data_IF_754076092532
#
_entry.id   IF_754076092532
#
_cell.length_a   1.000
_cell.length_b   1.000
_cell.length_c   1.000
_cell.angle_alpha   90.00
_cell.angle_beta   90.00
_cell.angle_gamma   90.00
#
_symmetry.space_group_name_H-M   'P 1'
#
loop_
_entity.id
_entity.type
_entity.pdbx_description
1 polymer ?
#
# COMPACT_ATOMS: atom_id res chain seq x y z
N UNK A 1 -13.80 -7.84 -8.97
CA UNK A 1 -13.61 -7.04 -8.36
C UNK A 1 -14.69 -5.30 -9.36
N UNK A 2 -15.69 -5.28 -8.87
CA UNK A 2 -15.58 -3.76 -9.50
C UNK A 2 -15.00 -2.24 -9.01
N UNK A 3 -15.12 -0.83 -9.47
CA UNK A 3 -14.39 0.00 -9.52
C UNK A 3 -14.67 0.44 -7.73
N UNK A 4 -15.84 0.70 -8.12
CA UNK A 4 -16.88 1.13 -6.71
C UNK A 4 -16.49 0.79 -5.30
N UNK A 5 -16.48 -0.73 -6.18
CA UNK A 5 -15.83 -1.93 -4.39
C UNK A 5 -14.29 -1.27 -4.25
N UNK A 6 -13.54 -1.48 -5.08
CA UNK A 6 -12.20 -0.93 -4.77
C UNK A 6 -12.20 -0.14 -4.47
N UNK A 7 -12.15 1.32 -4.73
CA UNK A 7 -12.66 2.64 -4.13
C UNK A 7 -13.06 2.77 -2.93
N UNK A 8 -14.34 1.67 -2.23
CA UNK A 8 -14.60 2.11 -0.62
C UNK A 8 -13.91 1.35 -0.03
N UNK A 9 -13.14 0.22 -0.41
CA UNK A 9 -12.21 -0.32 0.67
C UNK A 9 -11.04 0.15 0.65
N UNK A 10 -10.38 0.64 -0.42
CA UNK A 10 -8.96 1.61 0.09
C UNK A 10 -9.62 2.98 1.02
N UNK A 11 -10.49 3.70 0.40
CA UNK A 11 -10.65 5.07 1.05
C UNK A 11 -10.94 4.30 2.19
N UNK A 12 -12.04 3.13 2.62
CA UNK A 12 -12.22 3.31 4.00
C UNK A 12 -11.00 2.52 5.03
N UNK A 13 -9.98 1.79 4.33
CA UNK A 13 -9.06 1.40 5.23
C UNK A 13 -7.67 2.75 5.12
N UNK A 14 -7.49 4.00 4.46
CA UNK A 14 -7.27 4.72 4.61
C UNK A 14 -7.64 5.89 5.41
N UNK A 15 -8.96 6.17 5.26
CA UNK A 15 -9.85 7.03 6.48
C UNK A 15 -9.24 6.27 7.94
N UNK A 16 -9.34 5.34 8.12
CA UNK A 16 -9.26 4.53 9.29
C UNK A 16 -7.88 5.00 10.06
N UNK A 17 -6.81 4.68 9.01
CA UNK A 17 -5.40 5.32 9.02
C UNK A 17 -5.18 6.53 9.79
N UNK A 18 -5.89 7.75 8.73
CA UNK A 18 -6.04 9.24 9.24
C UNK A 18 -6.43 9.09 10.40
N UNK A 19 -7.41 8.51 11.12
CA UNK A 19 -8.02 8.32 12.07
C UNK A 19 -7.10 8.18 13.29
N UNK A 20 -6.16 7.11 13.18
CA UNK A 20 -4.92 6.69 13.77
C UNK A 20 -3.78 7.60 14.16
N UNK A 21 -3.47 7.96 12.76
CA UNK A 21 -2.79 9.38 12.54
C UNK A 21 -3.39 10.43 13.50
N UNK A 22 -4.34 10.66 13.37
CA UNK A 22 -4.74 12.46 14.22
C UNK A 22 -5.00 11.72 15.79
N UNK A 23 -5.19 10.53 16.20
CA UNK A 23 -4.87 10.30 17.59
C UNK A 23 -3.79 10.20 18.11
N UNK A 24 -2.64 10.05 17.55
CA UNK A 24 -1.69 9.51 18.13
C UNK A 24 -0.67 11.30 18.14
N UNK A 25 -1.23 11.97 16.71
CA UNK A 25 -0.72 13.53 17.57
C UNK A 25 -1.97 14.09 18.51
N UNK A 26 -2.89 14.03 18.89
CA UNK A 26 -3.35 14.31 20.06
C UNK A 26 -3.07 14.03 21.18
N UNK A 27 -2.55 12.93 21.61
CA UNK A 27 -2.16 12.22 22.54
C UNK A 27 -0.64 12.58 22.82
N UNK A 28 0.27 12.45 21.81
CA UNK A 28 1.06 12.80 21.94
C UNK A 28 1.53 14.59 22.21
N UNK A 29 0.67 15.43 21.63
CA UNK A 29 0.67 16.72 22.05
C UNK A 29 0.39 17.13 23.37
N UNK A 30 -0.69 16.42 23.84
CA UNK A 30 -1.17 16.17 25.69
C UNK A 30 -0.23 15.93 26.96
N UNK A 31 0.79 14.55 25.85
CA UNK A 31 1.96 14.55 26.73
C UNK A 31 2.77 15.57 26.84
N UNK A 32 3.39 15.94 25.60
CA UNK A 32 4.39 17.38 25.47
C UNK A 32 3.54 18.46 26.35
N UNK A 33 2.08 18.71 26.77
CA UNK A 33 2.05 19.74 27.27
C UNK A 33 2.09 19.55 28.75
N UNK A 34 1.80 18.20 28.91
CA UNK A 34 2.12 18.11 30.55
C UNK A 34 3.27 17.76 30.87
N UNK A 35 4.01 17.70 30.22
CA UNK A 35 5.56 17.58 30.44
C UNK A 35 6.26 18.99 30.38
N UNK A 36 5.63 20.11 29.82
CA UNK A 36 6.15 21.40 29.86
C UNK A 36 5.02 22.40 31.09
N UNK A 37 4.33 21.85 31.10
CA UNK A 37 3.30 22.25 32.63
C UNK A 37 4.67 21.76 33.80
N UNK A 38 4.63 20.51 33.98
CA UNK A 38 5.75 19.48 35.06
C UNK A 38 6.96 20.37 34.69
N UNK A 39 7.77 21.07 33.92
CA UNK A 39 8.56 21.48 33.81
C UNK A 39 9.13 23.25 34.31
N UNK A 40 7.84 23.56 33.89
CA UNK A 40 7.53 25.11 34.87
C UNK A 40 7.30 25.61 36.06
N UNK A 41 6.60 24.10 36.93
CA UNK A 41 5.93 23.60 38.33
C UNK A 41 7.69 23.16 38.88
N UNK A 42 8.51 22.47 38.14
CA UNK A 42 10.03 22.30 38.92
C UNK A 42 11.18 23.30 38.55
N UNK A 43 10.57 24.22 38.59
CA UNK A 43 12.09 25.42 38.92
C UNK A 43 12.35 25.72 39.81
N UNK A 44 12.25 25.08 40.75
CA UNK A 44 13.14 25.21 41.91
C UNK A 44 13.93 24.34 42.51
N UNK A 45 14.20 22.91 41.73
CA UNK A 45 15.59 22.55 42.22
C UNK A 45 15.55 21.03 41.27
N UNK A 46 17.09 20.73 40.84
CA UNK A 46 17.66 20.08 39.95
C UNK A 46 16.76 19.14 38.92
N UNK A 47 16.84 20.09 38.00
CA UNK A 47 15.58 18.73 37.08
C UNK A 47 16.13 17.70 36.19
N UNK A 48 15.60 16.46 36.34
CA UNK A 48 16.61 15.38 35.76
C UNK A 48 15.99 15.51 34.38
N UNK A 49 17.19 14.94 33.47
CA UNK A 49 17.20 14.83 32.12
C UNK A 49 16.43 14.23 31.46
N UNK A 50 15.69 13.46 31.70
CA UNK A 50 14.40 12.40 31.74
C UNK A 50 13.22 13.36 30.84
N UNK A 51 12.95 14.27 31.28
CA UNK A 51 11.92 15.58 30.93
C UNK A 51 12.11 16.11 29.33
N UNK A 52 13.46 16.90 28.96
CA UNK A 52 13.59 17.15 27.61
C UNK A 52 13.34 16.00 26.86
N UNK A 53 14.04 14.55 27.11
CA UNK A 53 14.57 13.36 26.14
C UNK A 53 13.00 13.08 25.47
N UNK A 54 12.04 12.84 26.97
CA UNK A 54 10.42 12.23 26.63
C UNK A 54 9.66 13.62 25.80
N UNK A 55 9.87 15.00 25.59
CA UNK A 55 9.54 15.86 25.46
C UNK A 55 9.98 16.20 23.64
N UNK A 56 11.44 15.49 23.29
CA UNK A 56 12.10 15.63 22.17
C UNK A 56 11.50 13.86 21.28
N UNK A 57 11.37 13.00 21.97
CA UNK A 57 10.80 11.77 21.72
C UNK A 57 9.05 12.07 21.38
N UNK A 58 8.09 12.88 21.99
CA UNK A 58 6.80 12.93 21.79
C UNK A 58 6.76 14.14 20.29
N UNK A 59 7.87 15.14 20.20
CA UNK A 59 7.71 16.03 18.75
C UNK A 59 8.19 14.93 17.78
N UNK A 60 9.03 13.84 17.94
CA UNK A 60 9.60 13.43 17.03
C UNK A 60 8.54 12.49 16.62
N UNK A 61 7.24 11.61 17.11
CA UNK A 61 6.29 10.88 17.20
C UNK A 61 5.23 11.67 16.49
N UNK A 62 5.00 13.03 17.02
CA UNK A 62 4.07 13.70 16.07
C UNK A 62 4.51 14.25 14.95
N UNK A 63 5.87 14.64 14.48
CA UNK A 63 6.42 14.72 13.18
C UNK A 63 6.24 12.89 12.39
N UNK A 64 6.27 11.78 12.78
CA UNK A 64 6.45 10.81 11.96
C UNK A 64 4.82 10.53 11.65
N UNK A 65 3.98 11.21 12.28
CA UNK A 65 2.50 10.97 12.20
C UNK A 65 1.68 11.96 11.15
N UNK A 66 2.42 12.89 11.72
CA UNK A 66 2.27 14.22 10.43
C UNK A 66 2.95 13.59 8.76
N UNK A 67 3.61 13.56 8.61
CA UNK A 67 4.10 12.74 7.37
C UNK A 67 3.62 11.69 7.04
N UNK A 68 3.17 10.82 7.66
CA UNK A 68 2.41 9.66 7.55
C UNK A 68 1.36 10.28 6.89
N UNK A 69 0.17 11.27 7.92
CA UNK A 69 -1.03 11.66 7.45
C UNK A 69 -1.06 12.47 5.91
N UNK A 70 -0.03 12.84 5.61
CA UNK A 70 1.02 14.04 4.29
C UNK A 70 0.40 12.92 3.25
N UNK A 71 1.12 11.96 3.12
CA UNK A 71 1.66 11.12 2.55
C UNK A 71 0.08 9.82 2.12
N UNK A 72 -0.71 10.05 2.77
CA UNK A 72 -2.09 9.53 3.09
C UNK A 72 -3.04 10.03 2.65
N UNK A 73 -3.00 11.37 2.49
CA UNK A 73 -3.60 12.89 1.81
C UNK A 73 -3.32 12.84 0.79
N UNK A 74 -1.92 12.63 0.11
CA UNK A 74 -1.88 12.70 -0.76
C UNK A 74 -2.74 11.18 -2.15
N UNK A 75 -2.28 10.27 -1.69
CA UNK A 75 -2.55 8.73 -2.06
C UNK A 75 -4.48 8.99 -1.91
N UNK A 76 -4.76 9.69 -0.97
CA UNK A 76 -6.55 9.64 -1.14
C UNK A 76 -7.11 11.05 -2.27
N UNK A 77 -6.48 11.84 -2.10
CA UNK A 77 -6.53 12.31 -3.50
C UNK A 77 -6.22 11.71 -4.77
N UNK A 78 -5.28 10.91 -4.93
CA UNK A 78 -4.95 10.26 -6.17
C UNK A 78 -6.28 9.34 -6.55
N UNK A 79 -6.57 8.74 -5.17
CA UNK A 79 -7.76 7.43 -5.85
C UNK A 79 -8.80 8.06 -6.11
N UNK A 80 -8.84 9.58 -5.52
CA UNK A 80 -9.94 10.56 -6.01
C UNK A 80 -9.82 10.70 -7.58
N UNK A 81 -8.92 11.29 -7.54
CA UNK A 81 -8.69 11.89 -9.62
C UNK A 81 -9.00 10.36 -10.15
N UNK A 82 -8.40 8.92 -9.67
CA UNK A 82 -8.60 8.09 -10.63
C UNK A 82 -9.85 7.19 -10.99
N UNK A 83 -10.37 7.36 -9.53
CA UNK A 83 -12.10 6.81 -10.02
C UNK A 83 -13.07 7.88 -10.26
N UNK A 84 -12.48 9.00 -11.14
CA UNK A 84 -13.98 10.11 -11.38
C UNK A 84 -14.09 9.92 -12.64
N UNK A 85 -15.39 10.32 -13.51
CA UNK A 85 -16.28 10.07 -14.25
C UNK A 85 -15.56 10.25 -15.88
N UNK A 86 -14.32 10.89 -15.54
CA UNK A 86 -13.44 12.35 -16.86
C UNK A 86 -13.03 11.00 -17.07
N UNK A 87 -12.48 10.09 -16.52
CA UNK A 87 -11.29 8.82 -16.55
C UNK A 87 -12.08 8.36 -18.03
N UNK A 88 -12.75 8.11 -18.75
CA UNK A 88 -12.93 7.40 -20.20
C UNK A 88 -12.25 8.09 -21.46
N UNK A 89 -12.17 6.92 -22.31
CA UNK A 89 -11.48 6.86 -22.77
C UNK A 89 -9.92 7.61 -23.33
N UNK A 90 -9.60 8.61 -22.29
CA UNK A 90 -8.42 9.35 -22.13
C UNK A 90 -7.87 9.59 -21.01
N UNK A 91 -8.00 8.46 -19.92
CA UNK A 91 -6.66 7.94 -18.85
C UNK A 91 -5.96 8.27 -19.26
N UNK A 92 -4.87 9.40 -18.97
CA UNK A 92 -3.21 9.23 -19.70
C UNK A 92 -2.80 8.14 -19.00
N UNK A 93 -1.71 8.50 -19.33
CA UNK A 93 -0.93 7.09 -19.32
C UNK A 93 0.01 7.32 -17.58
N UNK A 94 -0.83 6.06 -16.71
CA UNK A 94 -0.33 5.92 -15.25
C UNK A 94 1.11 5.73 -15.29
N UNK A 95 1.47 6.27 -13.93
CA UNK A 95 3.01 5.94 -13.64
C UNK A 95 2.82 5.08 -12.29
N UNK A 96 3.20 3.68 -12.77
CA UNK A 96 3.12 2.59 -11.97
C UNK A 96 3.94 2.71 -10.91
N UNK A 97 4.85 3.81 -10.81
CA UNK A 97 6.01 3.98 -9.36
C UNK A 97 5.15 4.65 -8.45
N UNK A 98 3.68 5.59 -9.05
CA UNK A 98 3.04 6.20 -7.96
C UNK A 98 1.60 5.59 -7.64
N UNK A 99 1.25 4.51 -8.73
CA UNK A 99 0.40 3.49 -8.48
C UNK A 99 0.60 2.49 -7.28
N UNK A 100 1.92 1.96 -6.99
CA UNK A 100 2.66 1.35 -6.90
C UNK A 100 2.60 1.90 -4.77
N UNK A 101 2.98 2.72 -4.71
CA UNK A 101 3.51 3.37 -3.84
C UNK A 101 1.60 4.16 -2.63
N UNK A 102 0.96 4.74 -4.00
CA UNK A 102 -0.52 5.11 -3.65
C UNK A 102 -1.02 3.63 -2.55
N UNK A 103 -1.46 2.66 -3.62
CA UNK A 103 -1.64 0.89 -3.15
C UNK A 103 -1.34 0.87 -2.38
N UNK A 104 0.12 0.78 -1.71
CA UNK A 104 0.52 0.15 -0.47
C UNK A 104 0.68 1.32 0.95
N UNK A 105 -0.05 2.72 0.34
CA UNK A 105 -0.65 3.61 1.31
C UNK A 105 -1.66 3.16 2.16
N UNK A 106 -2.33 3.26 1.11
CA UNK A 106 -4.09 2.91 0.91
C UNK A 106 -4.41 1.64 1.59
N UNK A 107 -3.92 0.45 1.81
CA UNK A 107 -4.17 -1.06 1.97
C UNK A 107 -3.16 -0.97 3.05
N UNK A 108 -2.33 -0.44 3.66
CA UNK A 108 -1.27 -0.81 4.83
C UNK A 108 -2.13 -1.03 6.15
N UNK A 109 -3.24 -0.93 5.89
CA UNK A 109 -4.09 -1.45 7.49
C UNK A 109 -4.67 -2.86 6.84
N UNK A 110 -5.11 -2.54 6.01
CA UNK A 110 -6.17 -4.32 5.31
C UNK A 110 -4.54 -4.77 5.66
N UNK A 111 -4.01 -4.61 5.02
CA UNK A 111 -2.31 -5.54 5.11
C UNK A 111 -1.88 -6.14 6.69
N UNK A 112 -2.01 -5.35 7.76
CA UNK A 112 -1.88 -4.91 8.77
C UNK A 112 -2.76 -6.30 9.74
N UNK A 113 -3.91 -6.22 9.36
CA UNK A 113 -5.36 -6.84 9.60
C UNK A 113 -4.94 -8.42 9.14
N UNK A 114 -4.69 -8.36 7.96
CA UNK A 114 -4.29 -9.52 7.29
C UNK A 114 -2.71 -10.20 7.68
N UNK A 115 -1.95 -9.77 8.52
CA UNK A 115 -0.67 -9.83 8.92
C UNK A 115 0.18 -9.84 7.75
N UNK A 116 -0.27 -9.01 6.37
CA UNK A 116 1.22 -8.82 5.21
C UNK A 116 1.61 -7.12 5.55
N UNK A 117 2.87 -7.78 5.16
CA UNK A 117 3.72 -6.69 4.68
C UNK A 117 3.72 -6.58 3.56
N UNK A 118 3.81 -4.97 3.08
CA UNK A 118 3.23 -4.05 1.85
C UNK A 118 4.89 -3.60 1.73
N UNK A 119 4.88 -3.51 0.52
CA UNK A 119 6.74 -2.69 -0.01
C UNK A 119 5.89 -2.23 -1.34
N UNK A 120 6.46 -0.89 -1.60
CA UNK A 120 6.38 -0.71 -2.92
C UNK A 120 7.93 -0.77 -3.54
N UNK A 121 8.55 -1.09 -4.31
CA UNK A 121 10.04 -1.22 -4.26
C UNK A 121 10.26 -0.10 -5.18
N UNK A 122 11.98 0.10 -5.19
CA UNK A 122 12.12 1.38 -6.24
C UNK A 122 12.08 1.25 -7.38
N UNK A 123 12.17 2.13 -8.42
CA UNK A 123 12.88 2.23 -9.84
C UNK A 123 13.12 3.33 -10.11
N UNK A 124 14.50 2.70 -10.77
CA UNK A 124 15.15 4.49 -11.62
C UNK A 124 14.69 5.09 -12.00
N UNK A 125 13.47 4.97 -12.92
CA UNK A 125 13.17 5.75 -13.97
C UNK A 125 11.49 5.49 -14.17
N UNK A 126 10.53 6.28 -13.93
CA UNK A 126 9.20 6.48 -14.21
C UNK A 126 8.58 5.09 -15.27
N UNK A 127 7.78 4.38 -14.48
CA UNK A 127 6.86 3.22 -15.61
C UNK A 127 5.63 3.99 -15.94
N UNK A 128 5.52 4.14 -16.78
CA UNK A 128 4.13 4.92 -17.50
C UNK A 128 3.56 3.52 -18.32
N UNK A 129 2.17 3.29 -18.25
CA UNK A 129 1.43 2.48 -18.77
C UNK A 129 0.20 3.22 -19.45
N UNK A 130 -0.52 3.12 -20.51
CA UNK A 130 -1.58 3.19 -21.12
C UNK A 130 -2.47 2.99 -20.84
N UNK A 131 -2.78 2.34 -19.20
CA UNK A 131 -3.95 1.91 -18.76
C UNK A 131 -4.69 3.07 -17.51
N UNK A 132 -5.46 2.55 -17.47
CA UNK A 132 -6.47 3.72 -16.32
C UNK A 132 -5.88 3.55 -14.57
N UNK A 133 -5.46 4.16 -13.82
CA UNK A 133 -4.71 3.74 -12.40
C UNK A 133 -5.65 2.98 -11.80
N UNK A 134 -6.81 2.89 -11.68
CA UNK A 134 -7.95 2.03 -10.95
C UNK A 134 -7.92 0.94 -11.77
N UNK A 135 -7.32 0.56 -12.50
CA UNK A 135 -7.27 -0.72 -13.15
C UNK A 135 -6.20 -1.64 -12.46
N UNK A 136 -5.33 -0.85 -12.25
CA UNK A 136 -3.82 -1.07 -11.61
C UNK A 136 -4.13 -1.57 -10.42
N UNK A 137 -5.03 -0.16 -10.12
CA UNK A 137 -4.82 -0.55 -8.20
C UNK A 137 -6.14 -1.81 -7.85
N UNK A 138 -6.70 -1.93 -8.53
CA UNK A 138 -7.95 -3.17 -9.07
C UNK A 138 -7.29 -4.35 -8.56
N UNK A 139 -5.98 -4.52 -9.71
CA UNK A 139 -5.59 -5.67 -10.13
C UNK A 139 -4.20 -5.95 -8.58
N UNK A 140 -3.84 -4.61 -8.10
CA UNK A 140 -3.11 -5.24 -7.24
C UNK A 140 -3.92 -5.63 -5.78
N UNK A 141 -4.80 -5.05 -5.44
CA UNK A 141 -6.16 -5.19 -4.59
C UNK A 141 -6.89 -7.07 -4.79
N UNK A 142 -6.85 -6.91 -6.31
CA UNK A 142 -6.82 -8.75 -6.10
C UNK A 142 -6.13 -9.48 -5.92
N UNK A 143 -4.59 -9.39 -6.35
CA UNK A 143 -3.46 -10.20 -5.91
C UNK A 143 -3.49 -9.96 -4.16
N UNK A 144 -2.84 -8.60 -3.84
CA UNK A 144 -3.60 -8.69 -2.22
C UNK A 144 -4.44 -9.91 -1.34
N UNK A 145 -5.93 -9.87 -2.24
CA UNK A 145 -6.95 -10.83 -1.35
C UNK A 145 -6.87 -11.98 -1.34
N UNK A 146 -6.07 -12.36 -2.82
CA UNK A 146 -5.23 -13.95 -2.88
C UNK A 146 -4.40 -14.57 -1.54
N UNK A 147 -3.49 -13.25 -1.47
CA UNK A 147 -2.56 -13.63 -0.54
C UNK A 147 -3.12 -13.91 1.02
N UNK A 148 -3.73 -12.55 1.11
CA UNK A 148 -4.47 -12.52 2.09
C UNK A 148 -5.24 -14.25 2.24
N UNK A 149 -6.20 -14.10 1.23
CA UNK A 149 -6.77 -15.50 1.88
C UNK A 149 -6.01 -17.18 1.88
N UNK A 150 -4.98 -16.91 1.73
CA UNK A 150 -3.61 -18.01 2.01
C UNK A 150 -2.76 -17.78 3.89
N UNK A 151 -3.13 -16.79 4.48
CA UNK A 151 -2.97 -16.50 5.56
C UNK A 151 -1.56 -16.77 5.95
N UNK A 152 -1.47 -16.50 7.68
CA UNK A 152 -0.31 -16.49 8.22
C UNK A 152 0.55 -14.80 7.56
N UNK A 153 2.07 -14.96 8.03
CA UNK A 153 2.73 -13.85 7.83
C UNK A 153 3.43 -13.89 6.48
N UNK A 154 3.25 -12.63 5.95
CA UNK A 154 4.16 -12.57 4.38
C UNK A 154 4.67 -11.16 4.22
N UNK A 155 5.03 -11.10 3.76
CA UNK A 155 6.26 -9.74 2.83
C UNK A 155 5.90 -9.67 1.16
N UNK A 156 4.66 -9.24 0.69
CA UNK A 156 4.84 -8.25 -0.54
C UNK A 156 5.22 -7.07 -0.83
N UNK A 157 5.93 -7.27 -1.79
CA UNK A 157 6.78 -5.95 -2.86
C UNK A 157 6.35 -6.27 -4.24
N UNK A 158 5.92 -4.74 -4.41
CA UNK A 158 5.19 -4.80 -5.83
C UNK A 158 6.41 -3.49 -5.83
N UNK A 159 6.70 -3.33 -7.48
CA UNK A 159 7.39 -3.02 -8.24
C UNK A 159 7.34 -2.38 -9.60
N UNK A 160 7.37 -1.04 -10.22
CA UNK A 160 6.89 -1.17 -11.19
C UNK A 160 8.29 -1.53 -12.12
N UNK A 161 7.77 -2.15 -13.35
CA UNK A 161 8.98 -2.47 -14.14
C UNK A 161 8.37 -2.74 -15.76
N UNK A 162 9.48 -3.27 -16.68
CA UNK A 162 9.20 -3.99 -17.86
C UNK A 162 9.65 -5.15 -18.11
N UNK A 163 9.11 -6.11 -18.90
CA UNK A 163 9.53 -7.16 -19.18
C UNK A 163 9.17 -7.38 -20.47
N UNK A 164 10.72 -7.17 -21.36
CA UNK A 164 10.63 -7.14 -22.90
C UNK A 164 10.01 -5.63 -23.08
N UNK A 165 8.73 -5.70 -23.88
CA UNK A 165 8.06 -4.43 -24.60
C UNK A 165 7.05 -4.53 -23.60
N UNK A 166 6.79 -4.81 -22.74
CA UNK A 166 5.33 -4.74 -22.17
C UNK A 166 5.86 -4.19 -20.26
N UNK A 167 4.96 -3.08 -20.58
CA UNK A 167 5.09 -2.26 -18.95
C UNK A 167 3.92 -3.59 -17.90
N UNK A 168 4.78 -3.28 -16.44
CA UNK A 168 3.65 -3.62 -15.81
C UNK A 168 4.39 -3.78 -13.90
N UNK A 169 4.06 -4.73 -13.30
CA UNK A 169 4.45 -4.83 -12.25
C UNK A 169 5.08 -6.10 -11.73
N UNK A 170 6.26 -6.16 -11.24
CA UNK A 170 6.87 -7.29 -10.60
C UNK A 170 6.10 -6.90 -8.95
N UNK A 171 5.71 -8.37 -8.93
CA UNK A 171 5.01 -8.90 -7.65
C UNK A 171 6.51 -9.83 -6.65
N UNK A 172 6.51 -9.59 -5.58
CA UNK A 172 7.47 -10.35 -5.04
C UNK A 172 7.39 -10.77 -3.65
N UNK A 173 7.41 -11.62 -3.16
CA UNK A 173 7.08 -12.60 -1.79
C UNK A 173 8.54 -12.71 -1.26
N UNK A 174 8.42 -11.21 -0.47
CA UNK A 174 9.65 -12.17 -0.50
C UNK A 174 10.19 -12.54 1.04
N UNK A 175 9.54 -12.83 1.83
CA UNK A 175 9.32 -13.35 3.39
C UNK A 175 8.31 -13.92 3.91
N UNK A 176 8.20 -14.84 5.27
CA UNK A 176 7.10 -15.17 5.86
C UNK A 176 7.10 -16.70 6.06
N UNK A 177 6.19 -17.04 7.21
CA UNK A 177 6.04 -18.54 7.64
C UNK A 177 5.06 -19.00 6.08
N UNK A 178 4.14 -18.21 5.22
CA UNK A 178 3.26 -18.67 4.33
C UNK A 178 3.91 -18.32 3.04
N UNK A 179 5.31 -17.97 2.43
CA UNK A 179 5.47 -17.85 1.61
C UNK A 179 5.37 -18.69 0.40
N UNK A 180 5.76 -19.86 0.71
CA UNK A 180 5.61 -21.00 -0.30
C UNK A 180 3.93 -21.19 -0.76
N UNK A 181 3.32 -21.33 -0.10
CA UNK A 181 1.68 -21.20 -0.47
C UNK A 181 0.87 -20.12 -0.72
N UNK A 182 1.64 -18.58 -0.47
CA UNK A 182 1.14 -17.45 -1.24
C UNK A 182 1.92 -17.52 -2.47
N UNK A 183 2.96 -18.55 -2.67
CA UNK A 183 3.89 -18.67 -3.98
C UNK A 183 2.43 -19.64 -5.23
N UNK A 184 2.51 -20.18 -4.29
CA UNK A 184 1.49 -21.68 -4.78
C UNK A 184 -0.10 -21.30 -5.08
N UNK A 185 -0.33 -20.43 -4.91
CA UNK A 185 -1.52 -19.65 -4.90
C UNK A 185 -1.60 -18.72 -6.23
N UNK A 186 -0.26 -17.80 -6.10
CA UNK A 186 -0.34 -17.18 -7.40
C UNK A 186 0.41 -18.00 -8.46
N UNK A 187 0.47 -18.85 -8.65
CA UNK A 187 1.20 -19.83 -9.87
C UNK A 187 -0.08 -20.43 -10.00
N UNK A 188 -1.16 -20.49 -9.17
CA UNK A 188 -2.86 -21.35 -9.77
C UNK A 188 -2.74 -23.04 -9.48
N UNK A 189 -2.40 -22.94 -7.95
CA UNK A 189 -2.98 -24.33 -7.54
C UNK A 189 -3.82 -24.19 -7.68
N UNK A 190 -4.65 -26.18 -8.29
CA UNK A 190 -5.82 -26.29 -8.85
C UNK A 190 -6.55 -25.90 -8.10
N UNK A 191 -6.48 -26.08 -6.47
CA UNK A 191 -7.49 -25.74 -5.41
C UNK A 191 -8.17 -24.42 -5.72
N UNK A 192 -7.76 -23.35 -5.59
CA UNK A 192 -8.27 -22.37 -6.03
C UNK A 192 -8.87 -21.86 -7.58
N UNK A 193 -9.23 -22.87 -8.12
CA UNK A 193 -9.83 -22.45 -9.36
C UNK A 193 -11.17 -22.19 -9.58
N UNK A 194 -11.85 -21.94 -8.18
CA UNK A 194 -13.50 -21.28 -8.13
C UNK A 194 -13.34 -19.83 -8.20
N UNK A 195 -12.36 -18.81 -7.69
CA UNK A 195 -11.92 -17.84 -7.66
C UNK A 195 -11.45 -16.53 -8.70
N UNK A 196 -12.24 -16.85 -9.83
CA UNK A 196 -11.37 -16.01 -11.48
C UNK A 196 -12.30 -15.30 -11.55
N UNK A 197 -11.42 -13.98 -12.33
CA UNK A 197 -11.50 -12.88 -13.23
C UNK A 197 -10.54 -12.87 -13.78
N UNK A 198 -10.03 -12.41 -14.85
CA UNK A 198 -8.97 -11.75 -15.76
C UNK A 198 -7.61 -11.84 -15.50
N UNK A 199 -7.30 -11.62 -14.24
CA UNK A 199 -5.95 -11.66 -14.42
C UNK A 199 -4.93 -12.65 -14.07
N UNK A 200 -4.95 -13.50 -13.76
CA UNK A 200 -4.31 -14.98 -13.81
C UNK A 200 -3.47 -15.40 -15.13
N UNK A 201 -3.81 -14.39 -16.29
CA UNK A 201 -3.15 -14.53 -17.57
C UNK A 201 -2.20 -13.53 -17.66
N UNK A 202 -2.05 -12.51 -16.38
CA UNK A 202 -1.62 -11.63 -16.99
C UNK A 202 -0.56 -11.59 -15.54
N UNK A 203 -0.23 -12.82 -14.38
CA UNK A 203 0.28 -12.69 -13.58
C UNK A 203 1.79 -14.06 -14.16
N UNK A 204 2.42 -13.51 -14.53
CA UNK A 204 3.34 -14.40 -15.42
C UNK A 204 4.97 -14.79 -14.42
N UNK A 205 5.58 -15.74 -13.98
CA UNK A 205 7.14 -16.08 -14.09
C UNK A 205 7.67 -15.63 -14.37
N UNK A 206 8.22 -14.15 -13.61
CA UNK A 206 9.38 -13.09 -14.02
C UNK A 206 10.80 -13.84 -14.91
N UNK A 207 11.26 -15.14 -13.92
CA UNK A 207 12.49 -15.71 -14.68
C UNK A 207 12.25 -17.19 -13.81
N UNK A 208 12.46 -18.47 -14.87
CA UNK A 208 12.57 -19.49 -13.67
C UNK A 208 13.15 -19.86 -13.03
N UNK A 209 14.10 -18.87 -12.03
CA UNK A 209 14.56 -19.35 -10.55
C UNK A 209 14.15 -18.59 -9.52
N UNK A 210 13.13 -17.31 -9.49
CA UNK A 210 12.92 -16.31 -9.06
C UNK A 210 11.60 -16.37 -7.91
N UNK A 211 11.33 -16.48 -7.26
CA UNK A 211 9.52 -16.27 -6.87
C UNK A 211 9.37 -14.81 -7.08
N UNK A 212 9.29 -14.67 -8.16
CA UNK A 212 8.91 -13.12 -8.61
C UNK A 212 8.01 -13.29 -9.87
N UNK A 213 6.84 -12.89 -9.72
CA UNK A 213 5.59 -12.58 -11.38
C UNK A 213 5.90 -11.49 -11.08
N UNK A 214 5.91 -11.41 -13.07
CA UNK A 214 5.26 -10.22 -13.72
C UNK A 214 3.68 -10.15 -13.53
N UNK A 215 2.64 -8.84 -13.18
CA UNK A 215 1.80 -8.57 -13.93
C UNK A 215 1.74 -7.94 -15.08
N UNK A 216 1.49 -8.28 -16.29
CA UNK A 216 1.26 -7.59 -17.48
C UNK A 216 -0.04 -6.55 -17.26
N UNK A 217 0.35 -5.15 -18.05
CA UNK A 217 -1.04 -4.55 -18.57
C UNK A 217 -1.68 -4.52 -19.23
N UNK A 218 -1.09 -5.11 -20.68
CA UNK A 218 -1.42 -5.34 -21.35
C UNK A 218 -2.76 -6.00 -22.17
N UNK A 219 -3.13 -6.92 -21.05
CA UNK A 219 -4.23 -7.86 -21.16
C UNK A 219 -5.47 -7.44 -20.57
N UNK A 220 -5.57 -6.79 -19.43
CA UNK A 220 -6.40 -6.03 -18.96
C UNK A 220 -7.81 -5.04 -20.00
N UNK A 221 -7.22 -5.33 -21.31
CA UNK A 221 -8.23 -4.77 -22.25
C UNK A 221 -9.38 -5.56 -22.94
N UNK A 222 -9.09 -6.87 -22.63
CA UNK A 222 -9.99 -8.25 -23.18
C UNK A 222 -10.96 -8.50 -22.40
N UNK A 223 -11.26 -7.93 -21.37
CA UNK A 223 -12.90 -8.34 -20.83
C UNK A 223 -13.54 -7.01 -21.34
N UNK A 224 -13.51 -6.38 -21.83
CA UNK A 224 -14.90 -5.52 -22.57
C UNK A 224 -15.03 -6.18 -23.95
N UNK A 225 -16.07 -7.02 -23.36
CA UNK A 225 -17.53 -7.88 -24.57
C UNK A 225 -18.28 -8.50 -23.59
#
# INVERSE_FOLDING_TARGET
>A
MNVSQCTARLLASAVHDMRNVLAVIRESAGLAQDLAALASSSAGGSGSAAGPQRLEAALAEVQRSVGQGAALSEAMDYLAQSGGADSGEHAGPCDLVRVCRSFCLLAARQARAAQIGLASGESAEPVWAAVPPMDVLRALLEIFDLCASVGGQIRLRFTAGRRQKEEGIVVEVLEGGNRELALAAMTGSPLLSGMRPGWRAALMPWREAEPRFFLSLSVCDSDAV
#
